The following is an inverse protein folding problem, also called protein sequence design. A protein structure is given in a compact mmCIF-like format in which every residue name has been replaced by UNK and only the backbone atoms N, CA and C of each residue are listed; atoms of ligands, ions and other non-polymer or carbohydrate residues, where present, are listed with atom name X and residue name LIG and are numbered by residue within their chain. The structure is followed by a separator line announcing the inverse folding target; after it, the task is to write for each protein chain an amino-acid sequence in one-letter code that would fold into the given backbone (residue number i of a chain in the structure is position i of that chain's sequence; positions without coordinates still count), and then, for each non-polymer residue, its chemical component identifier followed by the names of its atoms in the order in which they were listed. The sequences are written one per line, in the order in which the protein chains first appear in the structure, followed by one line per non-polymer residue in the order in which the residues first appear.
data_IF_939926757399
#
_entry.id   IF_939926757399
#
_cell.length_a   1.000
_cell.length_b   1.000
_cell.length_c   1.000
_cell.angle_alpha   90.00
_cell.angle_beta   90.00
_cell.angle_gamma   90.00
#
_symmetry.space_group_name_H-M   'P 1'
#
loop_
_entity.id
_entity.type
_entity.pdbx_description
1 polymer ?
#
# COMPACT_ATOMS: atom_id res chain seq x y z
N UNK A 1 -19.74 12.07 -18.96
CA UNK A 1 -19.91 12.78 -18.36
C UNK A 1 -18.86 13.66 -18.59
N UNK A 2 -19.87 15.23 -18.57
CA UNK A 2 -19.33 16.22 -19.48
C UNK A 2 -17.97 17.10 -18.87
N UNK A 3 -17.02 17.68 -19.50
CA UNK A 3 -15.56 18.41 -19.04
C UNK A 3 -16.33 19.55 -18.39
N UNK A 4 -17.60 19.72 -17.71
CA UNK A 4 -18.38 21.15 -16.92
C UNK A 4 -17.46 20.07 -15.25
N UNK A 5 -17.55 18.51 -15.20
CA UNK A 5 -17.13 18.24 -14.08
C UNK A 5 -15.53 18.34 -13.23
N UNK A 6 -14.64 18.06 -14.07
CA UNK A 6 -13.13 18.48 -14.12
C UNK A 6 -13.12 19.35 -13.43
N UNK A 7 -13.25 20.78 -14.19
CA UNK A 7 -13.30 22.40 -13.79
C UNK A 7 -13.68 22.54 -12.59
N UNK A 8 -14.88 22.45 -12.35
CA UNK A 8 -15.89 22.29 -11.39
C UNK A 8 -15.09 21.78 -9.56
N UNK A 9 -14.35 20.67 -10.10
CA UNK A 9 -13.58 19.71 -9.10
C UNK A 9 -12.15 20.79 -8.98
N UNK A 10 -11.81 20.98 -10.22
CA UNK A 10 -10.27 21.78 -9.99
C UNK A 10 -10.39 22.93 -9.03
N UNK A 11 -11.41 23.95 -9.34
CA UNK A 11 -11.61 25.32 -8.71
C UNK A 11 -11.86 24.76 -7.06
N UNK A 12 -12.73 23.49 -6.70
CA UNK A 12 -13.23 23.40 -5.22
C UNK A 12 -11.81 22.74 -4.35
N UNK A 13 -10.84 22.47 -5.36
CA UNK A 13 -9.43 22.10 -4.16
C UNK A 13 -8.59 22.83 -4.66
N UNK A 14 -8.43 23.86 -5.65
CA UNK A 14 -7.27 24.64 -5.36
C UNK A 14 -7.59 26.09 -4.61
N UNK A 15 -9.01 26.29 -4.49
CA UNK A 15 -9.25 27.74 -3.60
C UNK A 15 -8.93 28.58 -4.67
N UNK A 16 -8.94 28.40 -6.03
CA UNK A 16 -8.69 29.40 -6.97
C UNK A 16 -10.41 29.22 -7.52
N UNK A 17 -11.10 30.55 -7.10
CA UNK A 17 -12.81 31.06 -7.68
C UNK A 17 -12.26 31.33 -8.96
N UNK A 18 -12.38 30.77 -10.40
CA UNK A 18 -12.25 31.02 -12.01
C UNK A 18 -13.34 32.02 -11.89
N UNK A 19 -12.54 33.91 -11.92
CA UNK A 19 -14.12 34.18 -12.76
C UNK A 19 -14.86 33.53 -13.85
N UNK A 20 -16.50 33.66 -13.52
CA UNK A 20 -17.05 32.96 -14.69
C UNK A 20 -17.83 31.74 -14.29
N UNK A 21 -17.50 31.20 -13.36
CA UNK A 21 -17.97 29.71 -13.20
C UNK A 21 -19.51 29.56 -13.85
N UNK A 22 -20.15 30.48 -13.77
CA UNK A 22 -21.80 30.58 -14.41
C UNK A 22 -22.09 30.16 -15.71
N UNK A 23 -20.69 30.30 -16.57
CA UNK A 23 -20.92 30.84 -18.11
C UNK A 23 -19.54 30.97 -18.70
N UNK A 24 -19.05 30.18 -19.32
CA UNK A 24 -18.01 30.34 -20.05
C UNK A 24 -18.75 30.88 -21.54
N UNK A 25 -18.14 32.57 -21.56
CA UNK A 25 -18.67 33.09 -22.51
C UNK A 25 -17.21 33.29 -23.68
N UNK A 26 -17.69 32.74 -24.56
CA UNK A 26 -16.06 31.82 -25.38
C UNK A 26 -16.41 32.85 -26.32
N UNK A 27 -16.77 34.38 -26.21
CA UNK A 27 -17.06 35.16 -27.25
C UNK A 27 -16.23 36.43 -27.00
N UNK A 28 -15.54 37.05 -25.74
CA UNK A 28 -15.10 38.04 -25.75
C UNK A 28 -13.54 38.26 -25.06
N UNK A 29 -12.79 36.92 -25.14
CA UNK A 29 -10.97 36.76 -24.88
C UNK A 29 -11.06 35.79 -25.92
N UNK A 30 -10.38 36.33 -27.35
CA UNK A 30 -9.78 35.06 -27.62
C UNK A 30 -8.46 34.63 -27.51
N UNK A 31 -8.41 33.91 -26.17
CA UNK A 31 -7.40 33.24 -25.16
C UNK A 31 -8.02 32.02 -25.05
N UNK A 32 -8.36 30.75 -26.02
CA UNK A 32 -8.29 29.34 -25.76
C UNK A 32 -7.04 29.07 -24.89
N UNK A 33 -7.46 29.18 -23.51
CA UNK A 33 -6.99 28.01 -22.50
C UNK A 33 -7.12 27.07 -22.74
N UNK A 34 -5.78 26.38 -23.67
CA UNK A 34 -6.15 25.07 -23.65
C UNK A 34 -5.28 24.64 -22.56
N UNK A 35 -6.21 24.07 -21.72
CA UNK A 35 -5.47 23.07 -20.08
C UNK A 35 -4.65 22.23 -20.82
N UNK A 36 -3.29 21.95 -20.47
CA UNK A 36 -2.61 20.80 -20.72
C UNK A 36 -3.29 19.86 -20.03
N UNK A 37 -3.56 19.02 -20.42
CA UNK A 37 -4.74 17.80 -19.60
C UNK A 37 -3.29 16.76 -19.52
N UNK A 38 -2.34 16.55 -19.69
CA UNK A 38 -0.84 15.78 -20.00
C UNK A 38 -0.46 15.98 -18.87
N UNK A 39 0.07 17.61 -19.09
CA UNK A 39 0.62 18.00 -17.80
C UNK A 39 -0.16 18.24 -16.30
N UNK A 40 -1.43 18.53 -16.08
CA UNK A 40 -2.52 18.11 -15.49
C UNK A 40 -2.11 16.77 -14.63
N UNK A 41 -2.69 15.70 -15.12
CA UNK A 41 -2.63 14.45 -15.39
C UNK A 41 -1.08 14.07 -14.50
N UNK A 42 0.03 14.27 -15.88
CA UNK A 42 2.30 14.60 -14.67
C UNK A 42 1.73 14.90 -13.60
N UNK A 43 1.09 15.97 -13.03
CA UNK A 43 1.16 16.79 -12.12
C UNK A 43 0.64 16.31 -10.68
N UNK A 44 -0.52 15.52 -10.86
CA UNK A 44 -1.73 14.68 -10.10
C UNK A 44 -0.78 13.75 -10.13
N UNK A 45 -0.25 12.76 -10.85
CA UNK A 45 0.52 11.52 -11.00
C UNK A 45 1.81 11.95 -9.46
N UNK A 46 2.00 12.99 -10.16
CA UNK A 46 3.06 13.52 -9.57
C UNK A 46 3.16 13.84 -7.57
N UNK A 47 2.09 14.56 -7.44
CA UNK A 47 1.53 14.80 -6.11
C UNK A 47 1.08 13.89 -5.45
N UNK A 48 0.13 12.82 -6.11
CA UNK A 48 -0.27 11.87 -5.44
C UNK A 48 -0.63 10.29 -5.66
N UNK A 49 0.63 10.28 -6.76
CA UNK A 49 1.26 8.95 -6.88
C UNK A 49 1.80 8.55 -5.51
N UNK A 50 2.01 7.26 -5.09
CA UNK A 50 2.54 7.18 -3.79
C UNK A 50 3.91 6.15 -5.02
N UNK A 51 4.94 7.59 -4.51
CA UNK A 51 5.96 7.48 -5.58
C UNK A 51 6.97 5.70 -4.50
N UNK A 52 6.69 5.03 -5.51
CA UNK A 52 7.05 3.46 -5.06
C UNK A 52 8.59 3.75 -6.07
N UNK A 53 9.75 4.29 -4.87
CA UNK A 53 10.72 4.50 -5.99
C UNK A 53 11.46 2.64 -5.75
N UNK A 54 11.71 2.59 -6.69
CA UNK A 54 12.95 1.07 -6.48
C UNK A 54 13.30 1.16 -5.22
N UNK A 55 12.96 -0.30 -4.60
CA UNK A 55 13.51 -0.27 -2.77
C UNK A 55 15.28 -0.51 -3.42
N UNK A 56 15.65 -0.26 -2.74
CA UNK A 56 17.44 -0.29 -2.24
C UNK A 56 17.80 -0.94 -0.70
N UNK A 57 18.33 -2.21 -1.20
CA UNK A 57 18.46 -3.52 -0.15
C UNK A 57 19.69 -3.13 -0.04
N UNK A 58 20.27 -3.70 1.49
CA UNK A 58 21.49 -3.61 1.91
C UNK A 58 21.36 -5.01 2.55
N UNK A 59 22.27 -5.38 2.50
CA UNK A 59 22.03 -7.32 3.55
C UNK A 59 23.68 -7.68 3.14
N UNK A 60 23.39 -8.15 4.84
CA UNK A 60 24.88 -8.89 5.46
C UNK A 60 24.08 -10.52 4.95
N UNK A 61 24.81 -10.72 3.72
CA UNK A 61 24.56 -12.73 3.40
C UNK A 61 25.30 -13.44 4.08
N UNK A 62 26.42 -13.09 4.70
CA UNK A 62 26.98 -14.13 5.41
C UNK A 62 27.02 -15.64 5.87
N UNK A 63 25.84 -15.32 6.25
CA UNK A 63 25.06 -17.03 6.59
C UNK A 63 23.28 -17.25 6.02
N UNK A 64 23.19 -16.57 4.68
CA UNK A 64 21.79 -16.32 4.54
C UNK A 64 21.88 -17.20 3.67
N UNK A 65 20.86 -18.10 3.25
CA UNK A 65 20.41 -19.41 2.30
C UNK A 65 19.28 -18.68 1.56
N UNK A 66 19.22 -18.23 0.19
CA UNK A 66 18.08 -17.86 -0.45
C UNK A 66 17.38 -19.14 -0.66
N UNK A 67 15.79 -18.62 -0.01
CA UNK A 67 15.26 -20.14 0.28
C UNK A 67 13.44 -19.84 -0.50
N UNK A 68 13.20 -18.03 -0.24
CA UNK A 68 12.16 -17.95 -1.19
C UNK A 68 12.07 -18.12 -2.56
N UNK A 69 11.30 -19.38 -3.45
CA UNK A 69 11.38 -19.35 -4.59
C UNK A 69 10.17 -19.63 -5.22
N UNK A 70 9.39 -19.35 -6.09
CA UNK A 70 8.18 -19.59 -6.67
C UNK A 70 7.18 -20.85 -6.43
N UNK A 71 8.25 -21.75 -5.99
CA UNK A 71 7.43 -23.48 -5.56
C UNK A 71 7.05 -23.24 -4.31
N UNK A 72 7.39 -22.36 -3.45
CA UNK A 72 7.50 -22.12 -2.13
C UNK A 72 6.16 -20.95 -1.65
N UNK A 73 5.71 -20.69 -2.89
CA UNK A 73 4.75 -19.76 -2.93
C UNK A 73 3.47 -20.09 -3.68
N UNK A 74 3.83 -21.64 -3.54
CA UNK A 74 2.49 -22.79 -4.14
C UNK A 74 1.48 -22.48 -2.72
N UNK A 75 0.36 -22.64 -2.97
CA UNK A 75 -0.94 -22.90 -2.13
C UNK A 75 -0.89 -21.66 -0.96
N UNK A 76 -0.14 -20.59 -1.44
CA UNK A 76 -0.73 -19.69 -0.36
C UNK A 76 -2.09 -19.11 -0.45
N UNK A 77 -2.54 -18.35 1.21
CA UNK A 77 -3.84 -18.35 1.38
C UNK A 77 -3.94 -16.56 1.51
N UNK A 78 -2.91 -16.42 2.68
CA UNK A 78 -3.19 -15.21 3.37
C UNK A 78 -2.95 -13.78 2.34
N UNK A 79 -1.94 -13.95 1.73
CA UNK A 79 -1.39 -13.00 0.55
C UNK A 79 -2.61 -13.23 -0.49
N UNK A 80 -2.90 -13.90 -1.42
CA UNK A 80 -3.78 -13.90 -2.51
C UNK A 80 -5.17 -12.80 -2.16
N UNK A 81 -5.22 -13.69 -0.88
CA UNK A 81 -6.81 -13.09 0.00
C UNK A 81 -6.57 -10.84 0.06
N UNK A 82 -5.40 -11.02 0.49
CA UNK A 82 -5.06 -9.57 1.04
C UNK A 82 -4.63 -8.58 -0.11
N UNK A 83 -4.07 -9.56 -1.67
CA UNK A 83 -3.87 -9.04 -3.13
C UNK A 83 -5.54 -8.38 -3.37
N UNK A 84 -6.52 -9.31 -3.21
CA UNK A 84 -7.72 -9.12 -3.92
C UNK A 84 -8.23 -8.08 -3.45
N UNK A 85 -8.22 -7.84 -2.11
CA UNK A 85 -8.80 -6.61 -0.89
C UNK A 85 -7.86 -5.82 -1.52
N UNK A 86 -6.84 -5.57 -1.43
CA UNK A 86 -6.45 -4.39 -2.08
C UNK A 86 -6.41 -3.80 -3.28
N UNK A 87 -7.00 -4.48 -4.14
CA UNK A 87 -7.06 -4.52 -5.93
C UNK A 87 -8.55 -3.69 -5.80
N UNK A 88 -9.14 -3.23 -4.87
CA UNK A 88 -10.23 -3.16 -4.96
C UNK A 88 -9.90 -1.50 -4.49
N UNK A 89 -9.00 -0.94 -3.67
CA UNK A 89 -8.59 0.30 -3.60
C UNK A 89 -7.33 1.01 -3.81
N UNK A 90 -6.50 0.13 -4.53
CA UNK A 90 -5.24 0.75 -5.01
C UNK A 90 -5.38 0.16 -6.69
N UNK A 91 -4.39 1.57 -7.40
CA UNK A 91 -3.53 0.69 -8.67
C UNK A 91 -2.95 -0.89 -8.93
N UNK A 92 -3.10 -1.29 -9.64
CA UNK A 92 -2.65 -2.23 -10.04
C UNK A 92 -0.90 -2.23 -9.78
N UNK A 93 -0.26 -1.33 -10.24
CA UNK A 93 0.84 -0.87 -10.25
C UNK A 93 1.68 -0.77 -8.64
N UNK A 94 0.82 -0.30 -7.84
CA UNK A 94 1.02 -0.01 -6.23
C UNK A 94 1.07 -1.69 -5.71
N UNK A 95 0.35 -1.90 -6.74
CA UNK A 95 0.37 -3.45 -5.75
C UNK A 95 0.98 -4.26 -6.14
N UNK A 96 1.56 -4.24 -7.26
CA UNK A 96 2.73 -5.16 -7.93
C UNK A 96 4.22 -5.00 -7.45
N UNK A 97 4.10 -3.56 -6.82
CA UNK A 97 5.58 -2.98 -6.25
C UNK A 97 5.44 -3.42 -4.95
N UNK A 98 4.24 -3.24 -4.37
CA UNK A 98 4.29 -3.68 -2.44
C UNK A 98 4.52 -5.36 -2.92
N UNK A 99 3.91 -6.28 -3.76
CA UNK A 99 4.48 -7.67 -3.76
C UNK A 99 5.76 -7.90 -4.13
N UNK A 100 6.20 -7.02 -4.60
CA UNK A 100 8.46 -7.12 -5.33
C UNK A 100 8.68 -6.79 -3.61
N UNK A 101 8.60 -5.67 -2.92
CA UNK A 101 9.40 -5.47 -1.99
C UNK A 101 8.89 -5.98 -0.91
N UNK A 102 7.71 -6.91 -0.22
CA UNK A 102 7.29 -7.75 0.49
C UNK A 102 7.93 -9.08 0.24
N UNK A 103 8.26 -9.60 -1.18
CA UNK A 103 9.14 -10.61 -1.27
C UNK A 103 10.45 -10.91 -1.18
N UNK A 104 11.05 -9.53 -1.66
CA UNK A 104 12.73 -8.91 -1.13
C UNK A 104 12.69 -9.04 0.32
N UNK A 105 11.88 -8.22 1.23
CA UNK A 105 11.87 -8.24 2.62
C UNK A 105 12.06 -9.89 3.12
N UNK A 106 11.08 -10.74 3.05
CA UNK A 106 11.00 -12.13 3.24
C UNK A 106 11.60 -13.04 2.84
N UNK A 107 12.21 -12.75 1.73
CA UNK A 107 13.19 -13.55 0.86
C UNK A 107 14.49 -13.22 1.51
N UNK A 108 14.83 -11.89 2.67
CA UNK A 108 16.09 -11.82 3.22
C UNK A 108 15.91 -11.93 4.82
N UNK A 109 14.49 -12.56 5.21
CA UNK A 109 14.25 -13.40 6.86
C UNK A 109 14.54 -14.77 6.10
N UNK A 110 15.17 -15.23 7.69
CA UNK A 110 15.19 -17.00 7.66
C UNK A 110 13.69 -17.78 6.94
N UNK A 111 14.57 -19.10 6.30
CA UNK A 111 13.93 -20.04 6.06
C UNK A 111 13.15 -20.49 7.41
N UNK A 112 11.61 -20.08 7.43
CA UNK A 112 11.31 -20.85 8.95
C UNK A 112 10.89 -22.33 9.24
N UNK A 113 11.54 -23.27 7.89
CA UNK A 113 11.88 -24.47 8.47
C UNK A 113 13.42 -24.48 8.59
N UNK A 114 14.36 -23.67 8.45
CA UNK A 114 15.59 -23.88 9.05
C UNK A 114 15.37 -24.47 10.08
N UNK A 115 16.74 -25.63 10.39
CA UNK A 115 16.73 -26.42 11.35
C UNK A 115 17.64 -25.60 12.44
N UNK A 116 17.90 -25.65 13.65
CA UNK A 116 18.39 -24.72 14.49
C UNK A 116 18.11 -23.35 15.13
N UNK A 117 19.05 -22.94 15.80
CA UNK A 117 18.91 -21.35 16.48
C UNK A 117 18.96 -20.29 14.59
N UNK A 118 18.39 -18.82 15.15
CA UNK A 118 18.89 -18.09 14.61
C UNK A 118 18.34 -16.50 14.81
N UNK A 119 18.98 -15.88 14.28
CA UNK A 119 18.65 -14.56 14.66
C UNK A 119 18.95 -13.32 13.12
N UNK A 120 17.83 -12.95 12.80
CA UNK A 120 17.35 -12.08 11.62
C UNK A 120 17.18 -10.88 12.13
N UNK A 121 17.86 -9.47 11.79
CA UNK A 121 17.49 -8.58 12.08
C UNK A 121 17.21 -7.34 10.79
N UNK A 122 16.15 -6.79 10.57
CA UNK A 122 16.10 -5.61 9.41
C UNK A 122 15.58 -4.81 9.90
N UNK A 123 15.69 -3.73 8.86
CA UNK A 123 14.49 -2.16 9.18
C UNK A 123 14.30 -1.85 8.01
N UNK A 124 12.76 -1.77 7.86
CA UNK A 124 12.39 -1.29 6.30
C UNK A 124 11.91 0.48 6.82
N UNK A 125 12.92 1.17 5.85
CA UNK A 125 12.71 2.51 5.83
C UNK A 125 11.57 3.26 5.14
N UNK A 126 10.84 4.18 5.39
CA UNK A 126 9.40 4.81 4.45
C UNK A 126 8.95 6.09 4.86
N UNK A 127 8.69 6.96 3.78
CA UNK A 127 8.15 8.19 4.00
C UNK A 127 7.04 7.86 4.87
N UNK A 128 6.63 9.41 5.44
CA UNK A 128 4.91 9.17 5.73
C UNK A 128 4.16 8.95 4.77
N UNK A 129 3.46 8.59 5.07
CA UNK A 129 2.41 8.04 3.95
C UNK A 129 2.91 7.36 2.76
N UNK A 130 3.69 6.81 2.73
CA UNK A 130 4.47 5.70 1.35
C UNK A 130 3.67 4.03 1.87
N UNK A 131 2.09 3.94 2.63
CA UNK A 131 1.79 2.65 2.15
C UNK A 131 2.85 1.79 3.19
N UNK A 132 3.20 2.23 4.23
CA UNK A 132 4.01 1.26 5.61
C UNK A 132 3.29 0.02 5.62
N UNK A 133 1.77 0.60 6.09
CA UNK A 133 0.70 -0.54 6.76
C UNK A 133 0.66 -1.16 5.99
N UNK A 134 0.13 -0.84 3.85
CA UNK A 134 0.31 -2.07 3.50
C UNK A 134 1.22 -3.23 3.24
N UNK A 135 2.74 -2.19 3.48
CA UNK A 135 3.75 -3.58 3.51
C UNK A 135 3.66 -4.20 4.69
N UNK A 136 4.02 -3.80 5.52
CA UNK A 136 3.75 -4.62 7.14
C UNK A 136 2.84 -5.85 7.37
N UNK A 137 1.53 -5.01 6.75
CA UNK A 137 0.84 -6.48 6.72
C UNK A 137 0.54 -7.52 5.52
N UNK A 138 0.96 -6.90 4.54
CA UNK A 138 1.59 -7.38 2.72
C UNK A 138 2.51 -8.89 3.38
N UNK A 139 3.49 -8.03 4.41
CA UNK A 139 5.07 -8.90 4.92
C UNK A 139 3.95 -9.96 5.66
N UNK A 140 3.04 -9.76 6.51
CA UNK A 140 2.38 -10.71 7.67
C UNK A 140 1.83 -11.79 6.92
N UNK A 141 1.06 -11.44 5.73
CA UNK A 141 0.54 -12.35 4.71
C UNK A 141 1.63 -13.04 4.55
N UNK A 142 2.39 -13.04 4.14
CA UNK A 142 3.22 -13.93 3.17
C UNK A 142 4.15 -14.27 4.25
N UNK A 143 4.51 -14.16 5.67
CA UNK A 143 5.18 -14.93 6.44
C UNK A 143 4.79 -16.23 7.05
N UNK A 144 2.86 -15.86 7.42
CA UNK A 144 2.10 -16.71 7.66
C UNK A 144 1.96 -17.74 6.64
N UNK A 145 1.76 -17.34 5.20
CA UNK A 145 1.88 -18.50 4.26
C UNK A 145 2.73 -19.04 4.17
N UNK A 146 4.16 -18.78 4.69
CA UNK A 146 5.87 -19.23 3.97
C UNK A 146 6.28 -20.23 5.56
N UNK A 147 5.10 -19.92 6.87
CA UNK A 147 4.87 -20.82 7.49
C UNK A 147 5.81 -20.42 8.84
N UNK A 148 5.60 -19.25 9.05
CA UNK A 148 5.98 -18.36 9.99
C UNK A 148 5.11 -18.50 11.44
N UNK A 149 4.96 -19.44 12.64
CA UNK A 149 4.04 -19.85 13.37
C UNK A 149 3.46 -18.40 14.43
N UNK A 150 4.17 -17.88 14.79
CA UNK A 150 4.22 -16.98 15.51
C UNK A 150 4.73 -15.41 14.81
N UNK A 151 3.55 -14.62 15.09
CA UNK A 151 4.44 -12.91 14.40
C UNK A 151 3.34 -12.21 15.34
N UNK A 152 4.85 -11.58 15.99
CA UNK A 152 4.25 -10.17 17.29
C UNK A 152 4.68 -9.51 16.86
N UNK A 153 3.32 -8.46 16.49
CA UNK A 153 3.45 -6.81 16.03
C UNK A 153 3.58 -6.12 17.41
N UNK A 154 4.74 -5.41 17.35
CA UNK A 154 4.36 -4.21 18.25
C UNK A 154 4.44 -2.63 18.17
N UNK A 155 3.00 -2.31 18.30
CA UNK A 155 2.38 -1.62 17.85
C UNK A 155 3.21 -0.27 18.81
N UNK A 156 2.73 0.97 18.49
CA UNK A 156 2.76 2.44 19.07
C UNK A 156 2.25 2.38 20.36
N UNK A 157 2.82 3.11 21.50
CA UNK A 157 2.45 2.80 22.61
C UNK A 157 1.27 3.85 23.01
N UNK A 158 0.75 4.46 22.25
CA UNK A 158 -0.45 5.33 22.44
C UNK A 158 -1.70 4.03 22.12
N UNK A 159 -2.62 3.93 23.14
CA UNK A 159 -3.80 3.06 22.66
C UNK A 159 -4.90 3.04 21.32
N UNK A 160 -4.57 4.95 20.93
CA UNK A 160 -5.67 4.94 19.44
C UNK A 160 -4.68 4.43 18.50
N UNK A 161 -3.23 4.41 18.36
CA UNK A 161 -2.54 3.84 17.35
C UNK A 161 -2.41 2.06 17.16
N UNK A 162 -2.55 1.59 18.47
CA UNK A 162 -2.56 -0.32 18.55
C UNK A 162 -3.69 -0.53 18.27
N UNK A 163 -5.07 0.24 18.93
CA UNK A 163 -6.39 -0.21 18.02
C UNK A 163 -6.34 -0.25 16.42
N UNK A 164 -5.81 0.90 16.12
CA UNK A 164 -6.04 1.33 14.43
C UNK A 164 -5.44 0.11 13.76
N UNK A 165 -3.80 -0.01 14.21
CA UNK A 165 -3.12 -1.42 14.05
C UNK A 165 -3.96 -2.82 14.24
N UNK A 166 -4.71 -2.75 14.77
CA UNK A 166 -5.04 -3.69 15.37
C UNK A 166 -6.23 -4.04 14.52
N UNK A 167 -6.92 -2.54 13.83
CA UNK A 167 -8.09 -3.20 13.09
C UNK A 167 -7.62 -3.33 11.74
N UNK A 168 -6.30 -2.57 11.20
CA UNK A 168 -5.86 -2.94 9.77
C UNK A 168 -5.50 -4.34 9.92
N UNK A 169 -5.14 -5.27 10.52
CA UNK A 169 -4.48 -6.35 10.68
C UNK A 169 -5.72 -7.08 10.34
N UNK A 170 -6.87 -7.40 11.34
CA UNK A 170 -7.91 -7.79 11.15
C UNK A 170 -8.53 -8.07 9.97
N UNK A 171 -8.73 -6.34 9.14
CA UNK A 171 -9.07 -6.74 7.97
C UNK A 171 -7.98 -7.35 6.60
N UNK A 172 -7.11 -6.90 7.50
CA UNK A 172 -5.83 -7.58 5.81
C UNK A 172 -5.72 -8.90 6.10
N UNK A 173 -5.18 -8.93 7.59
CA UNK A 173 -4.49 -10.12 7.47
C UNK A 173 -5.85 -11.62 8.11
N UNK A 174 -6.39 -11.36 8.67
CA UNK A 174 -7.79 -12.24 9.91
C UNK A 174 -9.15 -12.15 8.51
N UNK A 175 -9.22 -10.60 8.05
CA UNK A 175 -10.29 -10.59 7.04
C UNK A 175 -12.03 -10.68 8.06
N UNK A 176 -11.91 -10.63 9.14
CA UNK A 176 -12.69 -10.23 10.08
C UNK A 176 -12.18 -9.56 11.36
N UNK A 177 -13.30 -8.96 11.99
CA UNK A 177 -13.37 -8.43 13.47
C UNK A 177 -13.25 -9.01 14.60
N UNK A 178 -11.98 -9.00 15.09
CA UNK A 178 -12.10 -9.95 16.52
C UNK A 178 -12.41 -8.88 17.96
N UNK A 179 -13.54 -7.63 17.53
CA UNK A 179 -13.98 -7.65 19.06
C UNK A 179 -14.87 -8.18 19.91
N UNK A 180 -15.07 -8.12 21.06
CA UNK A 180 -15.58 -9.12 21.68
C UNK A 180 -17.16 -9.05 22.14
N UNK A 181 -17.97 -8.09 21.26
CA UNK A 181 -19.08 -8.56 20.64
C UNK A 181 -19.17 -8.95 19.72
N UNK A 182 -19.89 -10.69 20.00
CA UNK A 182 -20.13 -11.72 19.55
C UNK A 182 -20.78 -11.94 17.86
N UNK A 183 -20.55 -10.36 16.83
CA UNK A 183 -20.87 -10.49 15.74
C UNK A 183 -19.28 -10.57 14.98
N UNK A 184 -19.37 -11.62 14.23
CA UNK A 184 -17.99 -11.74 13.26
C UNK A 184 -18.55 -10.66 12.21
N UNK A 185 -18.78 -9.60 12.15
CA UNK A 185 -18.60 -8.77 11.08
C UNK A 185 -17.71 -9.17 9.73
N UNK A 186 -17.72 -9.41 8.69
CA UNK A 186 -17.18 -9.77 7.76
C UNK A 186 -16.35 -8.74 6.81
N UNK A 187 -15.69 -8.19 6.27
CA UNK A 187 -15.37 -6.81 5.63
C UNK A 187 -14.96 -7.10 4.31
#
# INVERSE_FOLDING_TARGET
AGTSDISQWISVQSGVTLPGATGWDVGKTGTLLTIDIDGAVAELIRRYSIWIGKSSTLSDDSDHKTWLGSSRKKGWRYWPRYRDMLERKMPPAAIDALEISTDEVLGLLEDPNRTGSWDRRGLVVGHVQSGKTANYTGLICKAADAGYKVIVVLAGLHNNLRSQTQIRLEEGFLGYETSANNDVAKF
#
